data_IF_766406611108
#
_entry.id   IF_766406611108
#
_cell.length_a   1.000
_cell.length_b   1.000
_cell.length_c   1.000
_cell.angle_alpha   90.00
_cell.angle_beta   90.00
_cell.angle_gamma   90.00
#
_symmetry.space_group_name_H-M   'P 1'
#
loop_
_entity.id
_entity.type
_entity.pdbx_description
1 polymer ?
#
# COMPACT_ATOMS: atom_id res chain seq x y z
N UNK A 1 -0.88 10.63 47.12
CA UNK A 1 -1.69 11.40 46.33
C UNK A 1 -0.96 11.99 45.20
N UNK A 2 -1.17 11.34 43.92
CA UNK A 2 -0.29 12.22 43.20
C UNK A 2 -0.82 13.66 42.72
N UNK A 3 0.60 14.24 42.85
CA UNK A 3 0.13 15.68 42.62
C UNK A 3 0.05 15.60 41.23
N UNK A 4 -1.26 15.97 40.24
CA UNK A 4 -1.51 16.25 39.08
C UNK A 4 -2.13 18.00 38.61
N UNK A 5 -0.13 17.92 38.56
CA UNK A 5 -0.51 19.38 37.90
C UNK A 5 -0.22 19.79 36.66
N UNK A 6 -0.30 21.25 35.87
CA UNK A 6 -0.40 21.45 34.62
C UNK A 6 0.98 21.05 33.94
N UNK A 7 2.30 21.35 34.88
CA UNK A 7 3.31 20.34 34.25
C UNK A 7 3.57 19.28 34.11
N UNK A 8 2.43 18.43 34.25
CA UNK A 8 2.30 16.60 33.96
C UNK A 8 1.43 16.71 32.46
N UNK A 9 0.92 17.91 31.99
CA UNK A 9 0.49 17.64 30.80
C UNK A 9 1.57 17.96 29.39
N UNK A 10 2.17 17.04 28.70
CA UNK A 10 3.15 16.88 27.71
C UNK A 10 2.34 16.92 26.16
N UNK A 11 2.59 17.28 25.49
CA UNK A 11 3.00 17.35 24.11
C UNK A 11 3.92 16.18 23.54
N UNK A 12 3.32 15.56 22.28
CA UNK A 12 4.67 14.69 21.83
C UNK A 12 4.09 15.56 19.90
N UNK A 13 5.34 15.16 19.82
CA UNK A 13 5.56 15.42 18.51
C UNK A 13 4.86 14.45 17.51
N UNK A 14 4.38 14.09 16.57
CA UNK A 14 3.58 13.05 15.15
C UNK A 14 4.42 12.02 15.12
N UNK A 15 5.22 12.15 15.11
CA UNK A 15 6.60 10.81 14.91
C UNK A 15 6.82 9.95 16.27
N UNK A 16 6.67 10.78 17.25
CA UNK A 16 6.89 10.52 18.24
C UNK A 16 5.68 9.63 19.07
N UNK A 17 4.52 10.50 18.80
CA UNK A 17 3.25 10.03 18.93
C UNK A 17 3.10 8.54 18.26
N UNK A 18 3.26 8.51 17.19
CA UNK A 18 3.19 7.07 16.89
C UNK A 18 4.13 6.14 16.88
N UNK A 19 5.72 6.67 17.69
CA UNK A 19 6.36 5.15 18.12
C UNK A 19 5.48 5.08 19.39
N UNK A 20 5.20 5.80 19.97
CA UNK A 20 4.78 5.35 21.23
C UNK A 20 3.45 4.74 21.37
N UNK A 21 2.26 5.15 20.44
CA UNK A 21 0.59 4.00 20.24
C UNK A 21 0.65 3.35 18.38
N UNK A 22 1.47 2.81 18.09
CA UNK A 22 1.98 2.41 16.64
C UNK A 22 0.58 1.69 16.62
N UNK A 23 -0.20 1.15 17.15
CA UNK A 23 -1.06 0.42 16.74
C UNK A 23 -2.53 1.16 16.63
N UNK A 24 -2.22 2.35 16.79
CA UNK A 24 -2.95 3.31 16.06
C UNK A 24 -3.28 3.58 14.60
N UNK A 25 -1.92 3.31 14.02
CA UNK A 25 -1.43 3.98 12.83
C UNK A 25 -1.30 2.14 11.95
N UNK A 26 -0.81 1.52 12.44
CA UNK A 26 -0.43 0.33 11.93
C UNK A 26 -1.46 -0.85 12.05
N UNK A 27 -1.94 -0.96 13.40
CA UNK A 27 -3.03 -1.71 13.94
C UNK A 27 -2.30 -2.87 14.66
N UNK A 28 -1.71 -3.07 14.84
CA UNK A 28 -0.36 -3.55 16.04
C UNK A 28 0.55 -3.45 15.67
N UNK A 29 1.27 -3.89 17.00
CA UNK A 29 2.85 -4.19 16.96
C UNK A 29 3.30 -5.69 16.38
N UNK A 30 2.92 -6.50 15.86
CA UNK A 30 3.01 -7.58 15.54
C UNK A 30 2.98 -8.29 14.17
N UNK A 31 2.79 -9.19 13.40
CA UNK A 31 3.36 -10.11 11.85
C UNK A 31 2.18 -9.36 11.51
N UNK A 32 1.25 -8.70 11.95
CA UNK A 32 -0.07 -8.15 11.09
C UNK A 32 0.29 -6.65 10.58
N UNK A 33 0.89 -6.17 11.77
CA UNK A 33 0.89 -4.17 11.74
C UNK A 33 2.39 -4.09 10.73
N UNK A 34 3.27 -5.49 10.86
CA UNK A 34 4.18 -5.28 9.47
C UNK A 34 3.72 -5.20 8.07
N UNK A 35 2.56 -6.49 8.32
CA UNK A 35 1.71 -6.70 6.88
C UNK A 35 1.24 -5.71 6.65
N UNK A 36 0.61 -4.65 7.39
CA UNK A 36 -0.30 -3.76 7.15
C UNK A 36 0.80 -2.34 6.46
N UNK A 37 1.99 -2.61 7.63
CA UNK A 37 3.36 -1.60 6.28
C UNK A 37 3.15 -1.67 4.94
N UNK A 38 3.89 -2.98 4.81
CA UNK A 38 3.58 -3.22 3.45
C UNK A 38 2.74 -2.71 2.84
N UNK A 39 1.51 -3.15 3.12
CA UNK A 39 0.07 -2.77 2.46
C UNK A 39 -0.22 -1.50 2.16
N UNK A 40 0.31 -0.28 2.90
CA UNK A 40 0.22 1.31 2.45
C UNK A 40 0.88 1.58 1.88
N UNK A 41 2.86 1.07 1.55
CA UNK A 41 3.03 1.08 0.57
C UNK A 41 3.01 0.71 -1.06
N UNK A 42 2.56 -0.68 -0.43
CA UNK A 42 2.05 -1.57 -2.21
C UNK A 42 0.83 -0.70 -2.10
N UNK A 43 -0.19 -0.10 -1.69
CA UNK A 43 -1.41 0.62 -2.24
C UNK A 43 -0.71 1.80 -2.59
N UNK A 44 0.32 2.86 -2.51
CA UNK A 44 0.98 3.97 -3.02
C UNK A 44 1.30 3.46 -4.50
N UNK A 45 1.91 2.45 -4.55
CA UNK A 45 2.15 1.68 -6.08
C UNK A 45 1.14 1.13 -7.22
N UNK A 46 0.22 0.97 -6.17
CA UNK A 46 -0.96 0.32 -7.09
C UNK A 46 -1.96 1.33 -7.41
N UNK A 47 -1.68 2.76 -6.37
CA UNK A 47 -2.61 4.05 -6.94
C UNK A 47 -1.61 4.92 -8.11
N UNK A 48 -0.33 4.50 -8.51
CA UNK A 48 -0.04 5.23 -9.80
C UNK A 48 -0.77 4.12 -10.74
N UNK A 49 -0.42 2.89 -10.65
CA UNK A 49 -1.18 2.43 -12.18
C UNK A 49 -2.38 2.20 -12.44
N UNK A 50 -3.56 2.27 -11.22
CA UNK A 50 -5.11 3.06 -11.12
C UNK A 50 -4.84 4.28 -11.93
N UNK A 51 -4.17 5.24 -11.94
CA UNK A 51 -4.17 6.43 -12.78
C UNK A 51 -3.16 6.33 -13.97
N UNK A 52 -3.22 5.15 -14.55
CA UNK A 52 -3.04 4.96 -15.95
C UNK A 52 -0.96 4.85 -16.05
N UNK A 53 -0.22 4.74 -15.06
CA UNK A 53 0.91 5.28 -15.26
C UNK A 53 1.89 3.61 -14.30
N UNK A 54 2.83 3.00 -15.40
CA UNK A 54 3.40 2.07 -14.77
C UNK A 54 2.99 0.83 -15.00
N UNK A 55 3.40 -0.15 -15.02
CA UNK A 55 2.67 -1.70 -14.85
C UNK A 55 3.26 -3.00 -13.62
N UNK A 56 4.13 -2.50 -13.61
CA UNK A 56 4.78 -3.16 -12.31
C UNK A 56 5.42 -2.69 -11.17
N UNK A 57 5.37 -3.81 -10.45
CA UNK A 57 5.97 -3.48 -9.02
C UNK A 57 6.60 -4.56 -8.33
N UNK A 58 7.84 -4.34 -7.94
CA UNK A 58 8.51 -5.18 -7.56
C UNK A 58 8.29 -5.12 -5.71
N UNK A 59 8.44 -6.29 -5.49
CA UNK A 59 8.76 -6.34 -3.59
C UNK A 59 9.70 -7.27 -3.69
N UNK A 60 10.65 -6.84 -2.79
CA UNK A 60 12.17 -7.37 -2.69
C UNK A 60 12.46 -7.67 -0.84
N UNK A 61 12.61 -8.65 -0.65
CA UNK A 61 13.20 -8.87 1.08
C UNK A 61 14.82 -8.86 0.82
N UNK A 62 15.23 -7.95 1.77
CA UNK A 62 16.31 -7.22 2.11
C UNK A 62 17.05 -8.18 3.13
N UNK A 63 18.42 -8.45 3.04
CA UNK A 63 19.26 -9.24 4.61
C UNK A 63 18.59 -7.87 5.69
N UNK A 64 18.71 -8.11 6.43
CA UNK A 64 18.90 -7.74 7.75
C UNK A 64 17.34 -7.29 8.04
N UNK A 65 16.29 -8.20 7.81
CA UNK A 65 14.87 -7.75 8.05
C UNK A 65 13.99 -6.55 7.38
N UNK A 66 15.12 -6.43 6.04
CA UNK A 66 14.37 -5.20 5.46
C UNK A 66 13.24 -5.67 4.22
N UNK A 67 12.63 -4.71 3.72
CA UNK A 67 11.58 -4.96 2.57
C UNK A 67 11.94 -3.10 1.27
N UNK A 68 11.65 -3.89 0.22
CA UNK A 68 11.60 -2.93 -0.74
C UNK A 68 10.47 -2.98 -1.56
N UNK A 69 9.86 -2.00 -1.94
CA UNK A 69 8.84 -1.99 -3.36
C UNK A 69 9.31 -1.01 -3.86
N UNK A 70 9.26 -1.08 -4.89
CA UNK A 70 9.55 -0.49 -6.29
C UNK A 70 8.39 -0.32 -7.32
N UNK A 71 8.15 0.98 -7.77
CA UNK A 71 7.13 0.84 -9.09
C UNK A 71 8.00 1.51 -10.29
N UNK A 72 7.29 1.51 -11.17
CA UNK A 72 7.29 1.67 -12.54
C UNK A 72 6.26 3.16 -12.92
N UNK A 73 5.84 3.88 -12.13
CA UNK A 73 5.27 4.66 -12.08
C UNK A 73 5.91 6.01 -12.51
N UNK A 74 4.90 7.01 -12.37
CA UNK A 74 4.93 8.59 -12.81
C UNK A 74 6.08 9.32 -11.70
N UNK A 75 6.70 8.12 -10.72
CA UNK A 75 7.56 9.13 -9.54
C UNK A 75 6.37 10.39 -8.73
N UNK A 76 7.12 10.96 -7.64
CA UNK A 76 6.88 11.89 -7.06
C UNK A 76 7.59 12.79 -7.71
N UNK A 77 7.08 14.12 -7.63
CA UNK A 77 7.58 15.58 -8.39
C UNK A 77 8.58 16.00 -7.31
N UNK A 78 9.61 15.75 -8.40
CA UNK A 78 10.89 17.28 -7.67
C UNK A 78 10.23 18.21 -7.47
N UNK A 79 11.42 19.15 -6.57
CA UNK A 79 10.70 20.22 -5.87
C UNK A 79 11.11 20.29 -4.28
N UNK A 80 11.18 21.97 -4.06
CA UNK A 80 10.59 22.27 -2.79
C UNK A 80 9.39 22.14 -2.38
N UNK A 81 9.09 21.55 -1.09
CA UNK A 81 7.94 21.49 -0.63
C UNK A 81 7.85 23.12 0.46
N UNK A 82 8.88 23.09 1.12
CA UNK A 82 9.27 24.26 1.73
C UNK A 82 10.22 24.88 2.18
N UNK A 83 10.89 25.54 2.38
CA UNK A 83 12.42 26.01 2.32
C UNK A 83 13.05 25.07 3.03
N UNK A 84 14.39 24.44 2.39
CA UNK A 84 14.91 23.38 3.05
C UNK A 84 14.34 21.59 3.34
N UNK A 85 13.27 21.62 2.53
CA UNK A 85 12.53 20.77 2.77
C UNK A 85 11.81 20.04 1.51
N UNK A 86 12.59 19.49 0.55
CA UNK A 86 11.77 18.44 -0.16
C UNK A 86 10.63 17.93 -0.68
N UNK A 87 9.61 18.02 -2.18
CA UNK A 87 8.40 17.21 -1.80
C UNK A 87 8.95 15.52 -1.35
N UNK A 88 9.45 14.78 -2.29
CA UNK A 88 10.21 13.50 -1.46
C UNK A 88 9.81 13.21 -0.14
N UNK A 89 10.79 14.34 0.90
CA UNK A 89 11.16 14.39 2.08
C UNK A 89 9.45 14.72 3.00
N UNK A 90 8.88 15.79 1.96
CA UNK A 90 7.70 15.94 2.78
C UNK A 90 6.63 14.91 2.99
N UNK A 91 6.49 14.16 1.68
CA UNK A 91 5.63 12.75 1.43
C UNK A 91 5.71 11.47 2.79
N UNK A 92 7.07 11.41 3.20
CA UNK A 92 7.63 10.58 3.97
C UNK A 92 7.96 11.56 5.60
N UNK A 93 8.11 12.37 5.63
CA UNK A 93 8.30 13.24 6.98
C UNK A 93 7.73 14.58 7.21
N UNK A 94 6.46 14.98 6.86
CA UNK A 94 5.83 15.71 7.23
C UNK A 94 4.12 15.47 6.89
N UNK A 95 3.50 15.84 8.65
CA UNK A 95 2.34 15.36 8.67
C UNK A 95 1.88 15.54 7.68
N UNK A 96 0.20 14.94 7.20
CA UNK A 96 -0.87 15.85 6.86
C UNK A 96 -0.15 16.30 5.14
N UNK A 97 0.75 15.60 4.46
CA UNK A 97 1.52 16.06 2.73
C UNK A 97 1.33 14.89 2.69
N UNK A 98 0.25 14.95 0.72
CA UNK A 98 0.25 13.72 0.01
C UNK A 98 -0.85 15.05 -1.22
N UNK A 99 -0.77 14.57 -1.92
CA UNK A 99 -1.06 14.74 -3.49
C UNK A 99 -2.50 14.25 -3.69
N UNK A 100 -2.89 13.33 -2.67
CA UNK A 100 -4.18 12.77 -2.82
C UNK A 100 -5.42 13.56 -1.88
N UNK A 101 -5.15 14.80 -1.60
CA UNK A 101 -6.49 15.05 -0.67
C UNK A 101 -7.59 15.25 -1.56
N UNK A 102 -6.95 16.06 -2.79
CA UNK A 102 -8.16 16.62 -3.40
C UNK A 102 -9.07 16.23 -4.52
N UNK A 103 -9.34 15.01 -4.36
CA UNK A 103 -10.16 14.24 -5.41
C UNK A 103 -11.75 14.13 -5.80
N UNK A 104 -11.97 15.52 -4.90
CA UNK A 104 -13.11 15.93 -5.30
C UNK A 104 -12.95 17.43 -6.16
N UNK A 105 -12.13 17.92 -6.13
CA UNK A 105 -11.87 18.91 -6.72
C UNK A 105 -11.37 18.78 -8.14
N UNK A 106 -11.00 17.61 -8.62
CA UNK A 106 -10.05 17.62 -9.72
C UNK A 106 -8.85 18.21 -9.79
N UNK A 107 -8.64 18.63 -9.02
CA UNK A 107 -6.94 19.37 -8.48
C UNK A 107 -5.93 17.86 -8.16
N UNK A 108 -6.05 17.55 -7.91
CA UNK A 108 -5.62 16.16 -7.30
C UNK A 108 -4.86 15.69 -8.45
N UNK A 109 -3.66 15.11 -8.45
CA UNK A 109 -2.86 14.41 -9.50
C UNK A 109 -3.49 12.71 -9.76
N UNK A 110 -4.62 12.96 -9.05
CA UNK A 110 -5.10 11.05 -8.71
C UNK A 110 -6.90 10.94 -8.79
N UNK A 111 -6.73 10.14 -9.81
CA UNK A 111 -8.47 9.98 -10.35
C UNK A 111 -9.19 9.00 -8.92
N UNK A 112 -8.44 8.00 -8.63
CA UNK A 112 -8.57 7.10 -7.74
C UNK A 112 -7.38 6.95 -6.55
N UNK A 113 -7.57 6.66 -5.63
CA UNK A 113 -6.57 6.43 -4.66
C UNK A 113 -7.11 5.68 -3.27
N UNK A 114 -6.26 4.96 -3.29
CA UNK A 114 -6.42 3.83 -1.74
C UNK A 114 -5.98 3.99 -0.86
N UNK A 115 -5.52 5.60 -0.46
CA UNK A 115 -4.58 5.77 -0.05
C UNK A 115 -4.97 7.53 0.99
N UNK A 116 -6.09 7.92 1.03
CA UNK A 116 -6.55 8.76 1.53
C UNK A 116 -5.95 9.71 2.10
N UNK A 117 -5.68 9.51 3.62
CA UNK A 117 -5.30 10.24 4.62
C UNK A 117 -3.93 10.40 4.73
N UNK A 118 -2.83 10.50 3.60
CA UNK A 118 -1.93 11.11 3.65
C UNK A 118 -0.78 10.70 4.90
N UNK A 119 -1.00 9.69 5.40
CA UNK A 119 -0.61 8.85 6.82
C UNK A 119 0.45 7.49 6.95
N UNK A 120 -0.17 6.69 6.26
CA UNK A 120 0.24 5.45 5.56
C UNK A 120 1.79 5.03 5.94
N UNK A 121 2.63 5.77 4.86
CA UNK A 121 4.14 6.38 4.57
C UNK A 121 4.91 6.53 5.98
N UNK A 122 4.10 7.59 6.02
CA UNK A 122 4.70 8.58 7.29
C UNK A 122 4.77 7.36 8.76
N UNK A 123 3.65 6.63 8.85
CA UNK A 123 3.31 5.31 9.95
C UNK A 123 4.61 4.83 9.50
N UNK A 124 4.76 3.98 8.41
CA UNK A 124 5.72 2.99 8.27
C UNK A 124 7.40 3.26 8.63
N UNK A 125 7.42 4.93 8.27
CA UNK A 125 8.76 5.74 8.53
C UNK A 125 8.97 5.71 9.88
N UNK A 126 8.06 6.07 11.09
CA UNK A 126 7.81 6.59 11.89
C UNK A 126 8.51 4.87 12.90
N UNK A 127 7.84 3.91 12.38
CA UNK A 127 8.56 2.53 13.26
C UNK A 127 9.37 1.99 12.49
N UNK A 128 10.38 2.23 11.90
CA UNK A 128 11.41 1.76 10.92
C UNK A 128 12.83 2.39 11.63
N UNK A 129 13.67 1.38 12.14
CA UNK A 129 14.99 1.84 12.40
C UNK A 129 15.76 3.03 11.17
N UNK A 130 15.32 2.27 10.22
CA UNK A 130 15.80 2.52 8.64
C UNK A 130 14.98 2.81 7.67
N UNK A 131 14.58 4.19 6.99
CA UNK A 131 13.49 3.90 5.97
C UNK A 131 14.31 5.09 4.76
N UNK A 132 14.19 4.06 3.55
CA UNK A 132 14.92 4.97 2.31
C UNK A 132 13.44 5.43 1.50
N UNK A 133 13.29 6.66 0.93
CA UNK A 133 12.83 6.52 -0.38
C UNK A 133 13.68 7.50 -1.41
N UNK A 134 12.87 6.47 -2.25
CA UNK A 134 13.74 7.52 -4.27
C UNK A 134 12.49 7.68 -4.90
N UNK A 135 12.73 8.88 -5.28
CA UNK A 135 12.03 9.17 -6.62
C UNK A 135 12.55 9.69 -7.89
N UNK A 136 12.49 8.94 -8.85
CA UNK A 136 12.92 8.95 -10.59
C UNK A 136 12.33 9.54 -11.20
N UNK A 137 12.40 10.91 -11.46
CA UNK A 137 11.50 11.77 -12.76
C UNK A 137 11.89 12.54 -13.35
N UNK A 138 12.01 12.78 -14.77
CA UNK A 138 12.33 13.73 -15.10
C UNK A 138 13.92 14.03 -15.71
N UNK A 139 14.79 12.77 -15.45
CA UNK A 139 15.96 12.60 -15.61
C UNK A 139 16.90 12.80 -14.35
N UNK A 140 16.23 13.00 -13.24
CA UNK A 140 16.31 13.17 -11.76
C UNK A 140 16.17 11.83 -10.86
N UNK A 141 17.26 11.08 -10.62
CA UNK A 141 16.97 10.95 -9.02
C UNK A 141 17.23 11.41 -7.50
N UNK A 142 15.82 11.28 -6.93
CA UNK A 142 16.05 12.04 -5.50
C UNK A 142 15.60 10.76 -4.25
N UNK A 143 16.77 10.75 -3.58
CA UNK A 143 17.06 9.85 -2.26
C UNK A 143 16.66 10.73 -1.36
N UNK A 144 16.02 10.08 0.06
CA UNK A 144 15.75 10.99 1.00
C UNK A 144 16.22 9.53 2.23
N UNK A 145 16.70 9.84 3.28
CA UNK A 145 16.95 8.52 4.02
C UNK A 145 16.29 9.09 5.49
N UNK A 146 15.46 8.49 6.29
CA UNK A 146 15.26 8.35 7.64
C UNK A 146 15.60 7.29 8.67
N UNK A 147 15.36 7.62 9.83
CA UNK A 147 15.51 7.05 11.14
C UNK A 147 14.59 6.96 11.83
N UNK A 148 13.53 6.48 12.55
CA UNK A 148 12.36 6.63 13.06
C UNK A 148 11.99 7.59 13.26
N UNK A 149 11.43 8.20 12.10
CA UNK A 149 10.79 9.35 11.57
C UNK A 149 11.58 10.38 10.87
N UNK A 150 12.78 10.61 11.53
CA UNK A 150 13.82 11.31 11.75
C UNK A 150 14.77 11.62 10.51
N UNK A 151 14.53 12.88 9.95
CA UNK A 151 15.67 13.18 8.39
C UNK A 151 16.64 12.75 8.81
N UNK A 152 17.88 12.51 7.83
CA UNK A 152 19.20 12.19 8.12
C UNK A 152 19.75 12.51 7.11
N UNK A 153 19.26 12.57 5.40
CA UNK A 153 20.29 12.59 4.30
C UNK A 153 18.80 12.81 2.87
N UNK A 154 19.70 13.13 2.53
CA UNK A 154 19.00 13.88 1.08
C UNK A 154 20.05 14.18 0.05
N UNK A 155 20.34 13.38 -1.17
CA UNK A 155 20.84 13.48 -2.29
C UNK A 155 20.00 13.20 -3.44
N UNK A 156 20.68 14.27 -4.52
CA UNK A 156 20.15 13.83 -5.94
C UNK A 156 21.22 13.29 -7.53
N UNK A 157 20.50 12.70 -7.92
CA UNK A 157 21.69 11.83 -8.94
C UNK A 157 20.97 12.48 -10.41
N UNK A 158 21.81 12.68 -11.70
CA UNK A 158 21.24 12.65 -13.00
C UNK A 158 20.90 11.24 -13.21
N UNK A 159 19.71 10.99 -13.80
CA UNK A 159 19.75 9.56 -14.85
C UNK A 159 19.29 9.85 -16.07
N UNK A 160 19.06 8.67 -16.88
CA UNK A 160 18.21 8.57 -18.14
C UNK A 160 16.51 9.33 -17.83
N UNK A 161 16.57 9.62 -19.05
CA UNK A 161 14.95 10.30 -18.24
C UNK A 161 13.93 9.27 -18.74
N UNK A 162 14.33 8.09 -19.05
CA UNK A 162 13.27 6.75 -19.14
C UNK A 162 13.19 6.43 -17.77
N UNK A 163 13.62 6.59 -16.90
CA UNK A 163 13.97 5.73 -15.99
C UNK A 163 12.56 6.61 -15.25
N UNK A 164 11.55 6.19 -14.72
CA UNK A 164 10.83 6.82 -13.53
C UNK A 164 10.37 5.54 -12.84
N UNK A 165 9.69 6.25 -11.80
CA UNK A 165 9.03 5.32 -10.37
C UNK A 165 9.11 5.97 -9.22
N UNK A 166 9.15 5.07 -8.06
CA UNK A 166 8.75 5.28 -6.67
C UNK A 166 9.52 3.89 -5.97
N UNK A 167 10.77 3.98 -5.34
CA UNK A 167 11.19 2.88 -4.67
C UNK A 167 11.29 3.20 -3.11
N UNK A 168 10.66 2.28 -2.30
CA UNK A 168 10.75 2.77 -0.86
C UNK A 168 11.36 1.28 -0.26
N UNK A 169 12.38 1.71 0.93
CA UNK A 169 13.25 0.46 1.30
C UNK A 169 12.77 1.10 2.90
N UNK A 170 12.29 0.34 3.65
CA UNK A 170 12.19 -0.13 5.37
C UNK A 170 12.99 -0.97 5.82
N UNK A 171 13.14 -1.17 7.46
CA UNK A 171 13.64 -1.76 8.06
C UNK A 171 12.90 -1.86 9.44
N UNK A 172 12.01 -2.75 10.05
CA UNK A 172 10.97 -2.47 11.40
C UNK A 172 12.18 -2.15 12.47
N UNK A 173 11.68 -1.54 13.24
CA UNK A 173 12.67 -0.87 14.71
C UNK A 173 11.53 -1.97 15.70
N UNK A 174 13.01 -2.72 16.27
CA UNK A 174 12.85 -4.01 17.40
C UNK A 174 12.45 -2.77 18.63
N UNK A 175 12.09 -1.54 19.01
CA UNK A 175 12.41 -1.27 19.85
C UNK A 175 10.93 -0.44 19.88
N UNK A 176 9.99 -0.34 18.73
CA UNK A 176 8.53 -0.23 18.15
C UNK A 176 7.77 -1.57 18.29
N UNK A 177 8.01 -2.18 17.73
CA UNK A 177 7.58 -3.83 16.79
C UNK A 177 8.02 -5.05 17.81
N UNK A 178 7.37 -5.58 18.14
CA UNK A 178 7.05 -6.93 18.85
C UNK A 178 7.76 -8.24 17.60
N UNK A 179 7.17 -7.85 16.79
CA UNK A 179 7.50 -8.70 15.49
C UNK A 179 8.64 -7.89 14.45
N UNK A 180 9.59 -8.24 13.80
CA UNK A 180 10.26 -7.62 12.76
C UNK A 180 10.64 -8.57 11.93
N UNK A 181 9.89 -9.84 11.44
CA UNK A 181 10.33 -10.62 10.57
C UNK A 181 8.95 -11.00 9.61
N UNK A 182 9.01 -10.53 8.36
CA UNK A 182 8.27 -10.70 8.06
C UNK A 182 7.19 -11.83 7.24
N UNK A 183 6.17 -12.06 7.39
CA UNK A 183 5.32 -13.00 7.07
C UNK A 183 5.48 -13.13 5.23
N UNK A 184 6.17 -13.94 4.91
CA UNK A 184 6.28 -13.95 3.59
C UNK A 184 5.44 -14.49 2.79
N UNK A 185 4.93 -15.97 3.82
CA UNK A 185 3.62 -16.31 3.04
C UNK A 185 2.24 -15.44 2.85
N UNK A 186 2.07 -14.57 4.05
CA UNK A 186 1.15 -13.69 4.27
C UNK A 186 1.33 -12.46 3.19
N UNK A 187 2.18 -11.74 3.05
CA UNK A 187 2.50 -11.06 1.77
C UNK A 187 2.39 -11.68 0.32
N UNK A 188 2.85 -12.96 0.00
CA UNK A 188 2.63 -13.47 -1.09
C UNK A 188 0.64 -13.81 -1.22
N UNK A 189 0.05 -14.01 -0.20
CA UNK A 189 -1.11 -13.97 -0.46
C UNK A 189 -1.69 -12.92 -0.61
N UNK A 190 -1.45 -11.86 0.06
CA UNK A 190 -1.50 -10.28 -0.27
C UNK A 190 -1.54 -10.22 -2.07
N UNK A 191 -0.10 -10.09 -2.27
CA UNK A 191 0.36 -9.50 -3.08
C UNK A 191 -0.60 -10.26 -4.82
N UNK A 192 -0.94 -11.48 -4.23
CA UNK A 192 -1.86 -12.37 -5.13
C UNK A 192 -3.50 -12.05 -5.59
N UNK A 193 -3.72 -11.92 -4.43
CA UNK A 193 -5.24 -11.33 -4.27
C UNK A 193 -5.11 -9.64 -4.96
N UNK A 194 -4.22 -8.52 -4.44
CA UNK A 194 -3.90 -7.23 -5.41
C UNK A 194 -3.91 -7.85 -6.75
N UNK A 195 -3.14 -8.69 -7.63
CA UNK A 195 -3.25 -9.19 -9.16
C UNK A 195 -4.24 -9.61 -9.31
N UNK A 196 -5.29 -10.20 -8.82
CA UNK A 196 -6.78 -10.06 -9.49
C UNK A 196 -7.67 -9.05 -9.50
N UNK A 197 -7.50 -7.90 -8.74
CA UNK A 197 -7.96 -6.77 -8.27
C UNK A 197 -7.45 -5.69 -9.26
N UNK A 198 -6.24 -5.76 -9.62
CA UNK A 198 -5.13 -4.88 -10.62
C UNK A 198 -5.30 -5.26 -11.82
N UNK A 199 -6.28 -6.07 -12.41
CA UNK A 199 -5.78 -6.31 -14.17
C UNK A 199 -4.77 -5.99 -14.57
N UNK A 200 -3.99 -6.51 -14.79
CA UNK A 200 -2.66 -6.42 -15.91
C UNK A 200 -1.60 -5.44 -15.46
N UNK A 201 -1.37 -5.28 -13.96
CA UNK A 201 -0.33 -5.09 -13.18
C UNK A 201 0.05 -6.65 -12.70
N UNK A 202 1.72 -5.96 -13.21
CA UNK A 202 2.90 -7.35 -12.90
C UNK A 202 3.08 -7.04 -11.31
N UNK A 203 3.40 -7.59 -10.32
CA UNK A 203 3.69 -7.57 -9.28
C UNK A 203 4.96 -9.09 -8.97
N UNK A 204 6.10 -8.62 -8.83
CA UNK A 204 7.47 -9.54 -8.45
C UNK A 204 7.97 -9.53 -7.43
N UNK A 205 7.74 -10.42 -6.38
CA UNK A 205 8.25 -10.79 -5.19
C UNK A 205 9.68 -11.54 -5.50
N UNK A 206 10.87 -11.01 -4.98
CA UNK A 206 11.58 -10.97 -4.89
C UNK A 206 12.44 -11.83 -3.35
N UNK A 207 12.77 -13.03 -2.89
CA UNK A 207 13.80 -13.35 -1.93
C UNK A 207 14.61 -13.21 -1.90
N UNK A 208 15.52 -12.77 -0.68
CA UNK A 208 16.36 -12.58 -0.21
C UNK A 208 17.40 -13.48 -0.53
N UNK A 209 17.33 -14.78 -0.99
CA UNK A 209 18.01 -15.91 -1.82
C UNK A 209 18.35 -15.68 -3.19
N UNK A 210 17.33 -14.71 -3.99
CA UNK A 210 17.64 -13.99 -5.10
C UNK A 210 15.91 -14.88 -5.81
N UNK A 211 15.34 -16.23 -5.41
CA UNK A 211 14.38 -17.10 -5.73
C UNK A 211 13.02 -15.60 -6.30
N UNK A 212 12.60 -15.51 -7.75
CA UNK A 212 11.18 -14.89 -7.71
C UNK A 212 10.27 -15.47 -8.06
N UNK A 213 9.14 -14.85 -7.78
CA UNK A 213 8.06 -15.57 -8.71
C UNK A 213 7.05 -14.31 -8.89
N UNK A 214 6.51 -14.72 -9.69
CA UNK A 214 5.59 -13.77 -10.47
C UNK A 214 4.09 -13.84 -10.32
N UNK A 215 3.19 -12.13 -10.12
CA UNK A 215 2.30 -12.63 -9.97
C UNK A 215 1.18 -11.36 -11.27
N UNK A 216 0.42 -12.21 -11.67
CA UNK A 216 -0.51 -11.42 -13.10
C UNK A 216 -1.32 -12.09 -13.25
N UNK A 217 -3.06 -11.36 -13.28
CA UNK A 217 -4.22 -11.45 -13.82
C UNK A 217 -4.00 -11.20 -14.96
N UNK A 218 -4.69 -11.73 -16.16
CA UNK A 218 -5.17 -10.81 -17.60
C UNK A 218 -6.48 -10.52 -17.64
N UNK A 219 -7.49 -11.47 -16.46
CA UNK A 219 -8.85 -11.65 -16.61
C UNK A 219 -9.46 -10.98 -15.31
N UNK A 220 -8.28 -10.44 -14.45
CA UNK A 220 -9.20 -9.99 -13.03
C UNK A 220 -9.86 -10.80 -11.98
N UNK A 221 -11.10 -10.10 -12.04
CA UNK A 221 -12.08 -11.04 -11.03
C UNK A 221 -12.41 -12.04 -11.58
N UNK A 222 -12.88 -12.31 -12.61
CA UNK A 222 -12.74 -13.76 -13.15
C UNK A 222 -11.63 -14.90 -13.11
N UNK A 223 -10.20 -14.32 -12.50
CA UNK A 223 -9.22 -15.75 -12.88
C UNK A 223 -9.11 -15.39 -10.85
N UNK A 224 -9.86 -14.51 -10.31
CA UNK A 224 -9.70 -14.72 -8.49
C UNK A 224 -11.14 -15.51 -8.66
N UNK A 225 -11.94 -15.65 -9.21
CA UNK A 225 -13.66 -16.39 -8.86
C UNK A 225 -12.88 -17.74 -9.11
N UNK A 226 -12.16 -17.97 -10.16
CA UNK A 226 -11.53 -19.83 -10.29
C UNK A 226 -10.53 -19.93 -9.34
N UNK A 227 -9.76 -19.36 -8.83
CA UNK A 227 -8.68 -19.19 -7.40
C UNK A 227 -9.79 -19.65 -6.51
N UNK A 228 -10.82 -19.02 -6.22
CA UNK A 228 -11.61 -18.85 -5.16
C UNK A 228 -12.16 -20.54 -4.92
N UNK A 229 -12.27 -20.85 -6.25
CA UNK A 229 -13.31 -22.47 -6.19
C UNK A 229 -12.14 -23.64 -6.88
N UNK A 230 -11.77 -23.76 -6.48
CA UNK A 230 -10.09 -24.93 -7.48
C UNK A 230 -10.29 -26.01 -7.73
N UNK A 231 -11.34 -26.86 -6.80
CA UNK A 231 -12.25 -28.09 -6.62
C UNK A 231 -13.97 -28.28 -7.38
N UNK A 232 -14.31 -26.85 -7.66
CA UNK A 232 -15.97 -26.66 -7.71
C UNK A 232 -15.85 -26.24 -9.00
N UNK A 233 -16.89 -27.34 -9.74
CA UNK A 233 -17.56 -27.37 -11.16
C UNK A 233 -18.00 -26.13 -10.55
N UNK A 234 -18.83 -25.17 -11.83
CA UNK A 234 -19.53 -24.36 -11.98
C UNK A 234 -20.74 -24.74 -12.91
N UNK A 235 -21.92 -24.64 -12.36
CA UNK A 235 -23.47 -25.26 -12.98
C UNK A 235 -23.22 -24.59 -13.82
N UNK A 236 -23.02 -23.18 -14.24
CA UNK A 236 -23.14 -22.35 -15.14
C UNK A 236 -21.97 -21.79 -15.44
N UNK A 237 -21.94 -20.61 -16.76
CA UNK A 237 -20.23 -20.24 -17.30
C UNK A 237 -20.42 -19.06 -15.97
N UNK A 238 -19.28 -18.63 -15.61
CA UNK A 238 -19.83 -17.35 -14.56
C UNK A 238 -20.19 -16.22 -15.50
N UNK A 239 -20.16 -15.04 -14.76
CA UNK A 239 -20.68 -13.79 -15.16
C UNK A 239 -19.78 -12.85 -14.98
N UNK A 240 -19.33 -12.27 -15.67
CA UNK A 240 -18.78 -11.01 -15.08
C UNK A 240 -19.09 -9.88 -16.43
N UNK A 241 -19.34 -8.84 -15.51
CA UNK A 241 -19.67 -7.59 -16.15
C UNK A 241 -18.62 -6.33 -15.38
N UNK A 242 -18.16 -5.14 -16.48
CA UNK A 242 -17.67 -3.94 -15.43
C UNK A 242 -18.57 -2.82 -16.29
N UNK A 243 -18.82 -2.21 -15.26
CA UNK A 243 -19.48 -0.74 -15.10
C UNK A 243 -19.21 0.78 -14.89
N UNK A 244 -19.06 1.29 -16.03
CA UNK A 244 -18.50 2.80 -15.69
C UNK A 244 -19.92 3.81 -15.48
N UNK A 245 -19.82 5.30 -14.72
CA UNK A 245 -21.19 5.45 -14.73
C UNK A 245 -20.30 6.81 -14.09
N UNK A 246 -20.13 8.16 -14.70
CA UNK A 246 -19.33 9.19 -13.68
C UNK A 246 -17.91 8.90 -13.41
N UNK A 247 -18.11 9.11 -12.36
CA UNK A 247 -16.30 8.85 -11.28
C UNK A 247 -16.79 7.33 -10.65
N UNK A 248 -17.72 6.82 -11.12
CA UNK A 248 -17.71 5.40 -10.58
C UNK A 248 -17.29 4.05 -11.79
N UNK A 249 -16.55 3.14 -10.59
CA UNK A 249 -16.41 2.29 -12.11
C UNK A 249 -17.05 0.55 -10.80
N UNK A 250 -17.64 -0.09 -11.33
CA UNK A 250 -18.52 -1.31 -10.85
C UNK A 250 -17.81 -2.48 -11.89
N UNK A 251 -16.44 -3.22 -11.02
CA UNK A 251 -16.58 -4.65 -11.38
C UNK A 251 -16.99 -5.75 -10.68
N UNK A 252 -18.02 -6.49 -11.19
CA UNK A 252 -18.34 -7.55 -10.62
C UNK A 252 -18.56 -9.23 -11.04
N UNK A 253 -17.78 -10.15 -10.68
CA UNK A 253 -18.04 -11.72 -11.40
C UNK A 253 -18.86 -12.36 -9.93
N UNK A 254 -19.95 -13.19 -10.62
CA UNK A 254 -20.97 -14.01 -10.18
C UNK A 254 -20.69 -15.11 -10.69
N UNK A 255 -20.40 -16.61 -9.82
CA UNK A 255 -20.15 -17.84 -10.64
C UNK A 255 -21.42 -18.93 -9.83
N UNK A 256 -21.74 -19.44 -9.46
CA UNK A 256 -22.86 -20.55 -9.11
C UNK A 256 -22.38 -22.00 -8.82
N UNK A 257 -21.64 -22.78 -8.10
CA UNK A 257 -21.16 -23.79 -7.87
C UNK A 257 -21.91 -24.71 -7.26
N UNK A 258 -21.63 -26.14 -7.48
CA UNK A 258 -22.22 -27.00 -6.66
C UNK A 258 -21.86 -27.45 -5.04
N UNK A 259 -21.23 -26.00 -4.21
CA UNK A 259 -21.07 -26.24 -2.83
C UNK A 259 -22.60 -25.59 -2.19
N UNK A 260 -22.50 -26.00 -0.84
CA UNK A 260 -24.26 -25.24 -0.08
C UNK A 260 -23.09 -23.86 0.63
N UNK A 261 -22.32 -23.60 0.27
CA UNK A 261 -21.70 -22.21 0.79
C UNK A 261 -21.42 -21.22 0.20
N UNK A 262 -21.22 -19.96 0.02
CA UNK A 262 -21.42 -18.94 -0.27
C UNK A 262 -19.70 -18.33 0.29
N UNK A 263 -19.10 -17.99 -1.38
CA UNK A 263 -17.92 -17.02 -0.55
C UNK A 263 -18.07 -15.50 -1.53
N UNK A 264 -18.32 -14.65 -0.56
CA UNK A 264 -18.46 -13.13 -1.12
C UNK A 264 -16.83 -12.33 -0.74
N UNK A 265 -16.51 -11.33 -1.56
CA UNK A 265 -15.70 -10.81 -1.63
C UNK A 265 -16.18 -9.77 -2.02
N UNK A 266 -15.81 -8.61 -1.41
CA UNK A 266 -16.18 -7.03 -1.51
C UNK A 266 -15.20 -6.30 -1.51
N UNK A 267 -14.37 -4.90 -2.33
CA UNK A 267 -13.59 -4.35 -2.66
C UNK A 267 -14.29 -2.82 -2.84
N UNK A 268 -13.62 -1.57 -2.17
CA UNK A 268 -13.70 -0.31 -2.68
C UNK A 268 -12.28 0.22 -2.75
N UNK A 269 -11.87 0.68 -4.09
CA UNK A 269 -10.54 0.98 -4.37
C UNK A 269 -9.45 0.04 -3.49
N UNK A 270 -9.93 -0.99 -4.31
CA UNK A 270 -8.87 -2.37 -3.66
C UNK A 270 -8.43 -2.67 -2.14
N UNK A 271 -9.35 -2.17 -1.48
CA UNK A 271 -9.05 -2.19 0.13
C UNK A 271 -10.53 -2.96 0.11
N UNK A 272 -10.18 -4.36 1.27
CA UNK A 272 -11.15 -5.49 1.43
C UNK A 272 -12.29 -4.88 2.56
N UNK A 273 -13.81 -4.39 1.74
CA UNK A 273 -14.61 -3.98 2.75
C UNK A 273 -15.80 -5.30 3.09
N UNK A 274 -15.33 -6.61 3.01
CA UNK A 274 -16.04 -7.76 3.13
C UNK A 274 -16.91 -7.81 4.19
N UNK A 275 -15.85 -7.25 5.46
CA UNK A 275 -16.60 -7.15 7.03
C UNK A 275 -17.90 -6.35 6.86
N UNK A 276 -18.09 -5.20 6.04
CA UNK A 276 -18.98 -4.30 6.49
C UNK A 276 -19.92 -4.64 6.06
N UNK A 277 -20.39 -5.93 4.49
CA UNK A 277 -21.52 -6.05 4.11
C UNK A 277 -22.51 -6.67 5.33
N UNK A 278 -23.73 -6.05 5.45
CA UNK A 278 -24.56 -6.48 6.04
C UNK A 278 -25.57 -7.68 5.25
N UNK A 279 -26.10 -8.83 5.20
CA UNK A 279 -26.77 -9.93 4.59
C UNK A 279 -27.77 -9.78 5.06
N UNK A 280 -28.86 -8.95 4.38
CA UNK A 280 -29.92 -9.37 4.27
C UNK A 280 -30.56 -10.34 3.45
N UNK A 281 -30.28 -11.91 3.85
CA UNK A 281 -30.61 -13.07 3.41
C UNK A 281 -32.83 -13.24 3.53
N UNK A 282 -32.85 -12.44 2.65
CA UNK A 282 -34.30 -13.20 2.18
C UNK A 282 -34.73 -14.50 2.21
N UNK A 283 -35.13 -14.93 3.26
CA UNK A 283 -35.50 -16.57 2.90
C UNK A 283 -36.96 -16.01 2.61
N UNK A 284 -37.07 -16.86 1.12
CA UNK A 284 -38.08 -16.91 0.36
C UNK A 284 -38.93 -18.25 1.15
N UNK A 285 -39.76 -18.06 1.73
CA UNK A 285 -40.79 -19.60 1.86
C UNK A 285 -41.04 -20.31 0.73
#
# INVERSE_FOLDING_TARGET
MNNYQANNIKSLDYFEHIRKYPGMYIGSKDAKGLLHCCKELLSNSIDEFLNGAGNQINIRFLSNNGISIEDNGRGIPHGEHSPGCSTLQACYGVPNTGGKFDNDTGESGYNTSGGEHGTGGKAVNAVSKKFIAKTRRDGLEEIVEFSCGKFISHKENKIDNSITGTYVEFYPDEEVLEETNFDVKAIKTMVREFSFLCKGLKFVIIEENGTSEEYYSKNGLSDYMEYLNPKKDFIAPPVYFDVSEGKYQLEVAIGYNNSYSSTVKLYTNNINATSSIMYKTSKRK
#
